data_IF_396160597511
#
_entry.id   IF_396160597511
#
_cell.length_a   1.000
_cell.length_b   1.000
_cell.length_c   1.000
_cell.angle_alpha   90.00
_cell.angle_beta   90.00
_cell.angle_gamma   90.00
#
_symmetry.space_group_name_H-M   'P 1'
#
loop_
_entity.id
_entity.type
_entity.pdbx_description
1 polymer ?
#
# COMPACT_ATOMS: atom_id res chain seq x y z
N UNK A 1 -52.89 -17.34 -46.20
CA UNK A 1 -53.42 -16.34 -45.03
C UNK A 1 -52.13 -16.74 -44.00
N UNK A 2 -50.38 -16.60 -43.69
CA UNK A 2 -50.22 -15.21 -43.36
C UNK A 2 -50.03 -15.67 -41.45
N UNK A 3 -49.02 -15.64 -40.84
CA UNK A 3 -47.39 -15.40 -40.85
C UNK A 3 -46.64 -15.93 -40.12
N UNK A 4 -45.35 -16.31 -40.05
CA UNK A 4 -44.30 -16.65 -39.69
C UNK A 4 -44.45 -15.67 -37.73
N UNK A 5 -43.16 -16.56 -37.24
CA UNK A 5 -42.41 -15.64 -36.05
C UNK A 5 -42.51 -17.14 -35.27
N UNK A 6 -41.17 -17.59 -35.01
CA UNK A 6 -39.22 -16.91 -35.28
C UNK A 6 -39.49 -17.14 -33.96
N UNK A 7 -39.31 -17.69 -32.61
CA UNK A 7 -39.00 -17.71 -31.53
C UNK A 7 -37.47 -18.69 -31.38
N UNK A 8 -36.42 -17.69 -31.35
CA UNK A 8 -35.04 -18.34 -31.33
C UNK A 8 -34.23 -18.96 -30.29
N UNK A 9 -33.37 -19.66 -30.81
CA UNK A 9 -32.84 -20.69 -30.06
C UNK A 9 -31.82 -19.58 -28.74
N UNK A 10 -32.32 -19.93 -27.33
CA UNK A 10 -31.51 -19.28 -26.51
C UNK A 10 -30.42 -20.79 -26.30
N UNK A 11 -29.34 -19.93 -26.75
CA UNK A 11 -27.64 -20.60 -26.50
C UNK A 11 -27.69 -21.44 -25.03
N UNK A 12 -26.97 -22.61 -25.25
CA UNK A 12 -25.94 -23.11 -24.20
C UNK A 12 -24.94 -22.73 -23.69
N UNK A 13 -24.69 -22.10 -22.50
CA UNK A 13 -23.82 -21.14 -21.77
C UNK A 13 -23.19 -22.47 -20.90
N UNK A 14 -21.97 -22.94 -21.24
CA UNK A 14 -21.38 -24.09 -20.57
C UNK A 14 -20.18 -23.15 -19.23
N UNK A 15 -21.09 -22.77 -18.24
CA UNK A 15 -20.49 -22.87 -16.75
C UNK A 15 -19.34 -23.68 -16.83
N UNK A 16 -18.17 -23.54 -17.43
CA UNK A 16 -16.82 -23.98 -17.33
C UNK A 16 -16.24 -23.18 -16.52
N UNK A 17 -16.35 -22.64 -15.40
CA UNK A 17 -15.54 -22.12 -14.52
C UNK A 17 -14.34 -22.82 -14.21
N UNK A 18 -13.30 -22.40 -15.00
CA UNK A 18 -12.11 -22.74 -14.56
C UNK A 18 -11.42 -22.44 -13.19
N UNK A 19 -11.18 -22.84 -12.08
CA UNK A 19 -10.54 -23.11 -11.18
C UNK A 19 -9.19 -22.41 -11.35
N UNK A 20 -9.08 -21.45 -12.05
CA UNK A 20 -7.83 -20.43 -11.72
C UNK A 20 -7.25 -20.39 -10.21
N UNK A 21 -6.01 -20.86 -9.82
CA UNK A 21 -5.59 -20.67 -8.30
C UNK A 21 -5.15 -19.42 -8.57
N UNK A 22 -6.33 -18.50 -7.66
CA UNK A 22 -5.84 -16.53 -7.41
C UNK A 22 -4.52 -16.89 -6.92
N UNK A 23 -3.88 -16.15 -7.93
CA UNK A 23 -2.31 -16.27 -7.41
C UNK A 23 -2.74 -14.94 -6.20
N UNK A 24 -1.92 -14.80 -5.18
CA UNK A 24 -1.50 -14.13 -4.28
C UNK A 24 -1.52 -12.64 -4.94
N UNK A 25 -2.54 -11.75 -5.19
CA UNK A 25 -2.78 -10.44 -4.90
C UNK A 25 -1.85 -10.21 -4.14
N UNK A 26 -0.47 -9.68 -4.44
CA UNK A 26 0.75 -9.70 -3.88
C UNK A 26 0.27 -8.80 -1.90
N UNK A 27 -0.13 -9.45 -1.50
CA UNK A 27 -0.74 -9.06 -0.17
C UNK A 27 0.63 -8.11 0.01
N UNK A 28 -0.18 -6.63 0.53
CA UNK A 28 1.50 -5.87 1.27
C UNK A 28 1.45 -6.26 2.26
N UNK A 29 2.68 -7.05 2.45
CA UNK A 29 3.41 -7.14 3.51
C UNK A 29 2.48 -6.67 5.02
N UNK A 30 2.95 -7.83 6.64
CA UNK A 30 2.28 -6.65 7.65
C UNK A 30 3.36 -5.19 7.95
N UNK A 31 4.36 -5.61 7.72
CA UNK A 31 5.60 -4.61 8.14
C UNK A 31 5.21 -3.09 7.16
N UNK A 32 4.98 -3.25 5.97
CA UNK A 32 4.92 -2.59 5.22
C UNK A 32 3.18 -1.76 5.60
N UNK A 33 2.01 -2.69 5.72
CA UNK A 33 0.81 -2.26 6.22
C UNK A 33 0.97 -1.08 7.95
N UNK A 34 1.70 -1.43 8.68
CA UNK A 34 2.34 -0.99 10.04
C UNK A 34 2.57 0.33 9.27
N UNK A 35 3.96 0.75 8.29
CA UNK A 35 4.93 1.18 8.39
C UNK A 35 3.61 2.78 7.74
N UNK A 36 2.31 2.42 6.85
CA UNK A 36 1.30 3.15 6.26
C UNK A 36 0.46 3.78 6.94
N UNK A 37 -0.01 2.66 8.11
CA UNK A 37 -0.81 3.20 9.14
C UNK A 37 0.04 4.04 9.95
N UNK A 38 1.24 4.44 10.56
CA UNK A 38 2.14 4.91 11.34
C UNK A 38 2.06 6.33 10.77
N UNK A 39 2.18 5.95 9.59
CA UNK A 39 2.69 7.63 8.69
C UNK A 39 1.38 8.18 8.01
N UNK A 40 0.19 7.27 8.06
CA UNK A 40 -1.31 8.03 7.98
C UNK A 40 -1.67 8.99 9.31
N UNK A 41 -1.62 8.06 10.49
CA UNK A 41 -1.64 8.97 11.24
C UNK A 41 -0.79 9.95 12.11
N UNK A 42 0.49 9.96 11.41
CA UNK A 42 1.19 11.23 11.59
C UNK A 42 0.60 12.47 10.85
N UNK A 43 0.28 12.12 9.44
CA UNK A 43 -0.47 13.06 9.12
C UNK A 43 -1.69 13.58 9.35
N UNK A 44 -2.52 12.28 9.75
CA UNK A 44 -4.10 13.09 10.37
C UNK A 44 -3.47 13.51 11.53
N UNK A 45 -2.32 13.43 12.94
CA UNK A 45 -2.05 14.40 13.12
C UNK A 45 -1.32 15.71 13.19
N UNK A 46 -0.85 15.80 12.44
CA UNK A 46 -0.51 17.06 11.36
C UNK A 46 -1.67 18.21 10.81
N UNK A 47 -2.18 18.99 10.95
CA UNK A 47 -3.50 19.47 10.55
C UNK A 47 -2.64 20.99 9.70
N UNK A 48 -1.58 21.25 9.68
CA UNK A 48 -1.02 22.23 9.01
C UNK A 48 -0.48 21.88 7.33
N UNK A 49 -0.11 20.21 7.89
CA UNK A 49 0.70 19.49 6.69
C UNK A 49 1.91 19.02 6.81
N UNK A 50 2.62 19.80 7.71
CA UNK A 50 4.07 20.12 8.37
C UNK A 50 3.78 19.07 9.59
N UNK A 51 4.46 18.32 9.50
CA UNK A 51 5.48 17.18 10.88
C UNK A 51 5.61 17.81 12.04
N UNK A 52 5.40 18.03 13.07
CA UNK A 52 6.13 19.33 14.47
C UNK A 52 7.49 17.87 14.56
N UNK A 53 8.03 18.32 15.71
CA UNK A 53 9.50 18.02 16.22
C UNK A 53 8.51 16.78 17.13
N UNK A 54 7.82 16.48 17.80
CA UNK A 54 6.85 15.91 18.55
C UNK A 54 6.33 14.68 17.83
N UNK A 55 6.22 15.19 16.73
CA UNK A 55 5.03 13.97 15.60
C UNK A 55 6.22 13.43 15.01
N UNK A 56 7.47 13.77 14.50
CA UNK A 56 8.70 13.19 13.97
C UNK A 56 9.39 12.38 14.49
N UNK A 57 9.97 12.47 16.28
CA UNK A 57 10.16 11.70 16.82
C UNK A 57 9.17 10.39 17.37
N UNK A 58 8.29 10.87 17.33
CA UNK A 58 7.26 9.48 17.91
C UNK A 58 6.84 8.98 16.14
N UNK A 59 6.88 9.23 15.16
CA UNK A 59 7.05 8.36 13.82
C UNK A 59 7.97 8.02 13.71
N UNK A 60 9.34 8.28 14.12
CA UNK A 60 10.58 7.73 14.23
C UNK A 60 10.71 6.59 14.62
N UNK A 61 10.02 7.02 16.10
CA UNK A 61 10.15 5.76 17.17
C UNK A 61 9.18 4.27 17.10
N UNK A 62 8.21 4.70 16.03
CA UNK A 62 7.21 3.77 15.33
C UNK A 62 7.52 2.67 14.61
N UNK A 63 8.07 3.46 13.72
CA UNK A 63 8.88 2.78 12.15
C UNK A 63 10.00 1.98 12.71
N UNK A 64 10.91 2.51 13.42
CA UNK A 64 11.55 1.66 14.02
C UNK A 64 11.76 0.71 14.33
N UNK A 65 10.49 0.30 15.48
CA UNK A 65 9.60 -0.62 16.08
C UNK A 65 9.32 -1.89 15.38
N UNK A 66 9.44 -1.40 14.07
CA UNK A 66 8.15 -2.56 13.05
C UNK A 66 8.94 -3.52 12.71
N UNK A 67 8.37 -4.69 13.04
CA UNK A 67 9.40 -6.62 12.62
C UNK A 67 9.33 -6.56 11.68
N UNK A 68 10.13 -6.03 10.92
CA UNK A 68 10.23 -6.63 9.41
C UNK A 68 11.85 -6.78 9.00
N UNK A 69 11.81 -7.28 7.80
CA UNK A 69 13.17 -7.96 7.15
C UNK A 69 13.59 -7.77 5.93
N UNK A 70 14.63 -7.63 5.88
CA UNK A 70 15.01 -7.73 4.41
C UNK A 70 14.81 -6.13 3.84
N UNK A 71 14.65 -6.08 2.56
CA UNK A 71 14.60 -5.11 2.05
C UNK A 71 13.50 -3.89 2.52
N UNK A 72 12.20 -4.60 3.06
CA UNK A 72 11.31 -3.90 3.45
C UNK A 72 11.51 -2.74 5.21
N UNK A 73 12.30 -3.80 5.71
CA UNK A 73 13.10 -3.05 6.90
C UNK A 73 14.18 -2.04 6.37
N UNK A 74 14.78 -2.02 5.38
CA UNK A 74 15.70 -0.70 4.74
C UNK A 74 15.09 -0.32 4.74
N UNK A 75 14.34 -0.09 3.91
CA UNK A 75 13.67 1.28 3.31
C UNK A 75 12.39 1.92 4.04
N UNK A 76 12.16 1.28 5.52
CA UNK A 76 10.87 1.61 6.61
C UNK A 76 12.08 2.36 7.87
N UNK A 77 13.49 1.85 7.55
CA UNK A 77 14.44 2.54 8.79
C UNK A 77 15.14 3.65 7.89
N UNK A 78 15.08 3.65 6.51
CA UNK A 78 15.81 4.55 5.59
C UNK A 78 14.70 6.19 5.58
N UNK A 79 13.32 5.32 5.33
CA UNK A 79 12.37 6.37 5.78
C UNK A 79 12.45 7.33 6.85
N UNK A 80 11.97 6.66 8.07
CA UNK A 80 12.13 6.32 9.30
C UNK A 80 13.53 7.83 9.53
N UNK A 81 14.80 7.51 9.46
CA UNK A 81 15.77 8.11 9.83
C UNK A 81 15.90 9.67 8.62
N UNK A 82 15.63 9.38 7.70
CA UNK A 82 15.45 10.74 6.82
C UNK A 82 14.22 11.63 7.57
N UNK A 83 13.45 10.78 8.30
CA UNK A 83 12.30 11.85 9.23
C UNK A 83 12.96 13.03 10.49
N UNK A 84 14.22 12.53 10.72
CA UNK A 84 14.98 13.12 11.72
C UNK A 84 16.23 13.53 11.35
N UNK A 85 16.68 13.75 10.14
CA UNK A 85 18.47 13.84 9.77
C UNK A 85 17.46 16.02 9.10
N UNK A 86 18.18 16.77 9.35
CA UNK A 86 18.26 18.23 9.29
C UNK A 86 18.18 18.51 7.99
N UNK A 87 19.48 17.34 7.68
CA UNK A 87 20.18 17.69 6.19
C UNK A 87 18.86 17.13 4.48
N UNK A 88 18.06 16.48 5.39
CA UNK A 88 16.99 16.12 4.44
C UNK A 88 15.92 17.03 4.28
N UNK A 89 15.93 17.99 3.28
CA UNK A 89 14.96 18.78 2.64
C UNK A 89 13.39 18.40 1.97
N UNK A 90 14.02 17.08 1.40
CA UNK A 90 12.51 16.58 0.96
C UNK A 90 12.46 15.27 1.03
N UNK A 91 11.60 14.31 1.33
CA UNK A 91 11.44 12.97 2.09
C UNK A 91 10.88 12.07 0.72
N UNK A 92 10.45 13.22 -0.54
CA UNK A 92 10.45 11.96 -1.46
C UNK A 92 10.84 11.14 -1.97
N UNK A 93 12.03 11.33 -2.10
CA UNK A 93 12.89 10.07 -2.31
C UNK A 93 13.10 8.71 -1.55
N UNK A 94 13.03 9.06 -0.53
CA UNK A 94 12.36 7.93 0.58
C UNK A 94 10.96 7.76 1.05
N UNK A 95 10.08 8.58 0.59
CA UNK A 95 8.47 7.89 0.15
C UNK A 95 8.30 6.72 -1.28
N UNK A 96 8.99 7.18 -2.49
CA UNK A 96 9.13 6.49 -3.52
C UNK A 96 9.93 4.88 -3.20
N UNK A 97 11.04 4.88 -2.36
CA UNK A 97 11.35 3.91 -2.27
C UNK A 97 10.57 3.11 -1.49
N UNK A 98 10.23 3.04 -0.43
CA UNK A 98 9.03 2.85 0.16
C UNK A 98 7.80 2.66 -0.30
N UNK A 99 7.23 3.13 -1.28
CA UNK A 99 6.23 3.18 -2.27
C UNK A 99 6.17 1.58 -2.70
N UNK A 100 7.83 1.39 -3.80
CA UNK A 100 8.25 0.96 -4.83
C UNK A 100 8.20 -0.65 -3.96
N UNK A 101 8.90 -0.35 -2.40
CA UNK A 101 8.86 -1.84 -1.42
C UNK A 101 7.81 -2.25 -1.50
N UNK A 102 7.11 -1.34 -0.76
CA UNK A 102 5.79 -1.96 -0.19
C UNK A 102 4.47 -2.17 -1.29
N UNK A 103 4.77 -1.87 -2.73
CA UNK A 103 3.77 -2.12 -3.55
C UNK A 103 2.54 -1.12 -3.41
N UNK A 104 2.84 0.00 -3.26
CA UNK A 104 1.49 1.14 -3.02
C UNK A 104 1.17 2.10 -3.95
#
# INVERSE_FOLDING_TARGET
MSKLFSGALLSAAAAAALLVPAAPAHAQSQACAAAIDAINAAVDASPNGTFDANTIQDLHGKLQSIDAAGAEKEVILAYADALVDDSVTNLDPATDELNRVCNL
#
